data_IF_305799681882
#
_entry.id   IF_305799681882
#
_cell.length_a   1.000
_cell.length_b   1.000
_cell.length_c   1.000
_cell.angle_alpha   90.00
_cell.angle_beta   90.00
_cell.angle_gamma   90.00
#
_symmetry.space_group_name_H-M   'P 1'
#
loop_
_entity.id
_entity.type
_entity.pdbx_description
1 polymer ?
#
# COMPACT_ATOMS: atom_id res chain seq x y z
N UNK A 1 19.57 -7.33 5.81
CA UNK A 1 18.28 -7.79 6.13
C UNK A 1 17.50 -7.50 4.79
N UNK A 2 17.14 -8.08 3.92
CA UNK A 2 16.34 -7.83 2.47
C UNK A 2 14.79 -8.00 3.41
N UNK A 3 14.38 -7.16 2.46
CA UNK A 3 12.80 -7.65 2.00
C UNK A 3 12.11 -5.58 2.42
N UNK A 4 12.29 -5.00 0.95
CA UNK A 4 11.80 -3.89 0.34
C UNK A 4 10.58 -4.00 -0.46
N UNK A 5 10.13 -5.67 -0.53
CA UNK A 5 9.27 -6.02 -0.93
C UNK A 5 7.68 -6.66 -0.57
N UNK A 6 7.93 -6.37 1.27
CA UNK A 6 6.99 -7.03 2.02
C UNK A 6 5.97 -5.84 2.08
N UNK A 7 6.10 -4.34 1.36
CA UNK A 7 4.89 -3.29 1.50
C UNK A 7 4.80 -3.22 0.20
N UNK A 8 4.63 -4.29 -0.64
CA UNK A 8 4.04 -4.51 -1.84
C UNK A 8 2.54 -4.72 -1.93
N UNK A 9 1.40 -4.62 -2.30
CA UNK A 9 0.32 -5.63 -2.43
C UNK A 9 -0.11 -6.05 -4.18
N UNK A 10 -0.28 -6.48 -4.36
CA UNK A 10 -0.11 -7.11 -5.59
C UNK A 10 -1.93 -7.48 -5.59
N UNK A 11 -2.34 -7.43 -7.27
CA UNK A 11 -3.76 -7.52 -7.16
C UNK A 11 -4.39 -9.37 -6.41
N UNK A 12 -3.65 -10.32 -6.57
CA UNK A 12 -4.00 -11.42 -5.71
C UNK A 12 -4.51 -10.63 -4.04
N UNK A 13 -3.36 -10.12 -3.25
CA UNK A 13 -3.21 -9.56 -2.12
C UNK A 13 -4.69 -8.73 -1.85
N UNK A 14 -5.01 -7.66 -3.15
CA UNK A 14 -5.62 -6.95 -2.84
C UNK A 14 -7.30 -7.22 -3.00
N UNK A 15 -7.94 -8.44 -3.90
CA UNK A 15 -8.64 -9.44 -4.27
C UNK A 15 -8.84 -10.34 -2.87
N UNK A 16 -7.62 -10.56 -1.85
CA UNK A 16 -8.12 -11.00 -0.65
C UNK A 16 -8.60 -10.62 0.31
N UNK A 17 -7.84 -8.89 0.94
CA UNK A 17 -8.31 -7.97 1.53
C UNK A 17 -9.84 -7.57 1.20
N UNK A 18 -10.05 -7.12 -0.29
CA UNK A 18 -11.36 -6.66 -0.49
C UNK A 18 -12.31 -7.56 -0.75
N UNK A 19 -12.23 -8.72 -0.79
CA UNK A 19 -13.19 -9.86 -1.22
C UNK A 19 -13.55 -10.07 -2.46
N UNK A 20 -13.63 -8.87 -3.50
CA UNK A 20 -14.11 -8.71 -4.87
C UNK A 20 -12.98 -9.45 -5.99
N UNK A 21 -13.50 -10.59 -6.46
CA UNK A 21 -13.05 -10.94 -7.32
C UNK A 21 -12.77 -10.47 -8.72
N UNK A 22 -13.36 -9.41 -9.30
CA UNK A 22 -13.41 -8.45 -10.46
C UNK A 22 -12.03 -7.27 -10.27
N UNK A 23 -11.32 -6.97 -11.27
CA UNK A 23 -10.72 -6.54 -11.10
C UNK A 23 -10.77 -4.87 -10.88
N UNK A 24 -11.85 -4.49 -11.93
CA UNK A 24 -12.86 -3.24 -12.24
C UNK A 24 -13.74 -3.00 -10.19
N UNK A 25 -13.79 -3.82 -9.64
CA UNK A 25 -14.72 -3.37 -8.62
C UNK A 25 -13.39 -3.43 -7.41
N UNK A 26 -12.61 -4.26 -7.42
CA UNK A 26 -11.37 -3.89 -6.57
C UNK A 26 -10.59 -2.36 -6.80
N UNK A 27 -10.44 -1.95 -8.51
CA UNK A 27 -9.62 -0.94 -8.60
C UNK A 27 -10.66 -0.06 -8.39
N UNK A 28 -12.06 0.30 -8.25
CA UNK A 28 -12.83 1.28 -8.22
C UNK A 28 -12.77 1.39 -6.33
N UNK A 29 -13.28 0.49 -5.99
CA UNK A 29 -13.37 0.04 -4.56
C UNK A 29 -12.19 1.38 -3.82
N UNK A 30 -10.66 0.67 -3.97
CA UNK A 30 -9.38 1.30 -3.13
C UNK A 30 -9.45 3.02 -3.62
N UNK A 31 -10.01 3.26 -5.09
CA UNK A 31 -9.78 4.33 -5.45
C UNK A 31 -11.04 5.05 -4.84
N UNK A 32 -12.27 4.88 -4.81
CA UNK A 32 -13.22 5.43 -3.53
C UNK A 32 -12.51 5.66 -2.16
N UNK A 33 -11.89 4.49 -1.53
CA UNK A 33 -10.99 4.80 -0.57
C UNK A 33 -9.88 5.74 -0.33
N UNK A 34 -9.55 6.74 -1.33
CA UNK A 34 -8.47 7.39 -1.60
C UNK A 34 -6.76 6.37 -1.75
N UNK A 35 -7.00 5.45 -2.22
CA UNK A 35 -5.60 4.54 -2.36
C UNK A 35 -5.51 4.88 -3.45
N UNK A 36 -4.18 5.02 -3.93
CA UNK A 36 -3.09 5.39 -5.08
C UNK A 36 -2.76 4.29 -5.25
N UNK A 37 -2.86 3.75 -7.10
CA UNK A 37 -2.96 2.35 -7.04
C UNK A 37 -1.81 2.57 -8.56
N UNK A 38 -1.04 1.87 -8.59
CA UNK A 38 -0.38 1.54 -9.91
C UNK A 38 -0.45 0.19 -10.87
N UNK A 39 -0.34 0.17 -11.87
CA UNK A 39 -0.34 -0.48 -13.32
C UNK A 39 0.57 -1.11 -13.71
N UNK A 40 0.36 -2.47 -13.12
CA UNK A 40 2.03 -3.08 -13.87
C UNK A 40 1.48 -4.37 -14.86
N UNK A 41 2.43 -5.43 -15.45
CA UNK A 41 2.01 -6.65 -16.55
C UNK A 41 0.91 -7.52 -15.61
N UNK A 42 1.08 -7.77 -13.96
CA UNK A 42 0.23 -8.51 -13.14
C UNK A 42 -1.11 -7.75 -12.56
N UNK A 43 -1.19 -6.80 -13.23
CA UNK A 43 -2.35 -5.72 -12.37
C UNK A 43 -2.13 -4.82 -11.99
N UNK A 44 -3.11 -4.37 -10.97
CA UNK A 44 -2.89 -3.11 -10.28
C UNK A 44 -2.20 -3.42 -8.75
N UNK A 45 -1.22 -2.55 -8.33
CA UNK A 45 -0.10 -3.09 -7.32
C UNK A 45 -0.39 -1.47 -6.15
N UNK A 46 -0.23 -1.89 -5.13
CA UNK A 46 -0.19 -0.24 -4.05
C UNK A 46 0.81 -0.88 -3.29
N UNK A 47 0.87 0.29 -2.36
CA UNK A 47 2.29 0.20 -1.32
C UNK A 47 1.05 -0.20 0.05
N UNK A 48 1.49 -0.98 1.02
CA UNK A 48 0.80 -0.81 2.75
C UNK A 48 1.05 0.84 3.20
N UNK A 49 1.74 1.50 2.46
CA UNK A 49 1.92 2.97 2.67
C UNK A 49 1.26 3.87 2.53
N UNK A 50 0.89 4.18 1.07
CA UNK A 50 -0.63 4.40 0.08
C UNK A 50 -1.80 4.00 0.70
N UNK A 51 -2.00 2.54 1.59
CA UNK A 51 -3.41 2.34 2.21
C UNK A 51 -3.17 2.92 3.52
N UNK A 52 -2.03 3.10 4.17
CA UNK A 52 -1.95 4.13 5.82
C UNK A 52 -1.85 5.35 5.47
N UNK A 53 -1.76 6.31 3.99
CA UNK A 53 -2.00 7.16 3.84
C UNK A 53 -3.29 7.57 3.52
N UNK A 54 -4.10 6.64 2.65
CA UNK A 54 -5.48 6.90 2.72
C UNK A 54 -6.65 6.23 4.00
N UNK A 55 -5.92 5.74 4.60
CA UNK A 55 -6.56 5.79 6.15
C UNK A 55 -6.10 6.65 7.11
N UNK A 56 -5.78 7.64 6.81
CA UNK A 56 -5.21 8.59 7.58
C UNK A 56 -4.09 8.52 8.52
N UNK A 57 -3.56 7.11 8.75
CA UNK A 57 -2.19 7.41 9.24
C UNK A 57 -1.36 7.30 8.82
N UNK A 58 -0.38 8.41 9.94
CA UNK A 58 0.57 8.94 9.64
C UNK A 58 1.86 8.12 9.97
N UNK A 59 2.40 7.72 8.81
CA UNK A 59 3.65 6.72 9.11
C UNK A 59 4.07 7.61 10.37
N UNK A 60 4.34 6.22 11.41
CA UNK A 60 5.12 6.89 12.67
C UNK A 60 6.67 7.41 11.81
N UNK A 61 6.83 8.76 12.53
CA UNK A 61 7.52 9.54 12.51
C UNK A 61 8.90 8.60 12.83
N UNK A 62 10.11 7.83 11.62
CA UNK A 62 11.11 7.50 11.67
C UNK A 62 11.68 8.41 12.85
N UNK A 63 11.82 8.35 13.59
CA UNK A 63 12.51 9.40 15.21
C UNK A 63 13.96 9.15 14.47
N UNK A 64 13.95 10.30 13.99
CA UNK A 64 15.57 10.51 13.50
C UNK A 64 16.12 10.55 14.87
N UNK A 65 17.33 9.34 14.32
CA UNK A 65 18.31 9.43 14.90
C UNK A 65 19.18 10.52 14.90
N UNK A 66 18.92 11.64 15.51
CA UNK A 66 19.60 12.74 15.84
C UNK A 66 21.05 12.28 16.12
N UNK A 67 21.84 12.20 15.13
CA UNK A 67 22.90 11.87 15.38
C UNK A 67 23.99 12.90 16.55
N UNK A 68 23.19 12.61 17.76
CA UNK A 68 23.95 13.68 18.66
C UNK A 68 24.97 11.88 19.40
N UNK A 69 25.57 12.34 18.72
CA UNK A 69 26.93 11.16 18.61
C UNK A 69 27.31 12.35 19.47
N UNK A 70 27.61 12.10 20.71
CA UNK A 70 28.47 13.10 21.83
C UNK A 70 29.91 11.75 22.47
#
# INVERSE_FOLDING_TARGET
MNSRSDNVLIFTDLQRITGYQRRSDVERTLIDQGVRLFRGRTGPWTTLDLINQAAGMKPAAAERYDADIL
#
